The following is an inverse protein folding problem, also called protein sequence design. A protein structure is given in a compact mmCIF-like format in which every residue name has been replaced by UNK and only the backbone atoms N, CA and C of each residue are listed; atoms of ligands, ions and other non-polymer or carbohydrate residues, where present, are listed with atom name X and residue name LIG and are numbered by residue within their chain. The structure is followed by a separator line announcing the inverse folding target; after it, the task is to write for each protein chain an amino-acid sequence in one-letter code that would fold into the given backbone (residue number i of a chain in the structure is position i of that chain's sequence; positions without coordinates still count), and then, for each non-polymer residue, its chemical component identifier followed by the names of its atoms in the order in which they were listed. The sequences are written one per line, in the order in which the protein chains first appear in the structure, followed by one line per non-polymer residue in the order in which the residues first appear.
data_IF_268247535848
#
_entry.id   IF_268247535848
#
_cell.length_a   1.000
_cell.length_b   1.000
_cell.length_c   1.000
_cell.angle_alpha   90.00
_cell.angle_beta   90.00
_cell.angle_gamma   90.00
#
_symmetry.space_group_name_H-M   'P 1'
#
loop_
_entity.id
_entity.type
_entity.pdbx_description
1 polymer ?
#
# COMPACT_ATOMS: atom_id res chain seq x y z
N UNK A 1 11.97 -1.07 31.32
CA UNK A 1 11.46 -2.27 31.26
C UNK A 1 11.41 -3.33 32.52
N UNK A 2 10.06 -3.53 33.02
CA UNK A 2 10.57 -4.61 34.69
C UNK A 2 11.00 -5.84 34.41
N UNK A 3 11.97 -6.29 35.25
CA UNK A 3 12.29 -7.88 34.66
C UNK A 3 11.26 -9.12 34.31
N UNK A 4 9.79 -8.60 35.04
CA UNK A 4 8.84 -9.77 34.80
C UNK A 4 8.61 -9.53 33.12
N UNK A 5 8.13 -7.96 32.32
CA UNK A 5 8.01 -7.77 31.23
C UNK A 5 8.87 -8.33 30.49
N UNK A 6 10.05 -8.15 30.83
CA UNK A 6 10.76 -8.60 29.89
C UNK A 6 10.82 -10.38 29.80
N UNK A 7 10.83 -11.01 30.93
CA UNK A 7 10.57 -12.46 30.98
C UNK A 7 9.80 -13.29 29.99
N UNK A 8 8.42 -12.66 30.37
CA UNK A 8 7.17 -12.24 29.62
C UNK A 8 7.25 -12.36 27.67
N UNK A 9 8.09 -11.00 27.50
CA UNK A 9 8.33 -10.74 26.11
C UNK A 9 9.50 -11.84 25.39
N UNK A 10 10.38 -12.42 26.76
CA UNK A 10 11.53 -13.66 25.70
C UNK A 10 10.22 -15.17 25.42
N UNK A 11 9.60 -15.12 26.29
CA UNK A 11 8.77 -16.42 26.08
C UNK A 11 7.74 -16.77 25.48
N UNK A 12 6.93 -14.76 24.79
CA UNK A 12 6.43 -15.04 24.19
C UNK A 12 7.25 -15.04 22.36
N UNK A 13 8.43 -14.43 22.72
CA UNK A 13 9.72 -15.05 21.09
C UNK A 13 9.20 -16.06 20.83
N UNK A 14 9.99 -17.08 22.17
CA UNK A 14 9.51 -18.26 21.63
C UNK A 14 8.77 -18.78 21.47
N UNK A 15 7.28 -18.74 21.95
CA UNK A 15 6.45 -19.16 21.44
C UNK A 15 5.71 -18.61 20.43
N UNK A 16 6.20 -17.52 19.79
CA UNK A 16 5.37 -17.24 18.43
C UNK A 16 6.73 -18.06 17.36
N UNK A 17 7.93 -18.20 17.62
CA UNK A 17 8.74 -19.05 16.81
C UNK A 17 8.20 -20.25 16.74
N UNK A 18 7.65 -21.30 17.46
CA UNK A 18 7.25 -22.25 17.15
C UNK A 18 5.88 -22.49 16.71
N UNK A 19 4.99 -21.04 17.63
CA UNK A 19 4.08 -21.16 15.91
C UNK A 19 3.53 -21.15 15.19
N UNK A 20 4.84 -20.15 14.31
CA UNK A 20 5.35 -20.04 13.19
C UNK A 20 6.09 -20.70 11.96
N UNK A 21 6.58 -21.90 12.79
CA UNK A 21 6.37 -23.08 12.08
C UNK A 21 5.27 -24.11 11.72
N UNK A 22 4.11 -23.78 12.37
CA UNK A 22 2.85 -24.72 12.11
C UNK A 22 1.85 -24.20 11.47
N UNK A 23 1.68 -22.49 11.24
CA UNK A 23 0.40 -22.07 10.64
C UNK A 23 0.76 -21.67 9.43
N UNK A 24 -0.47 -21.93 8.49
CA UNK A 24 -0.42 -21.07 7.76
C UNK A 24 -1.13 -19.65 7.49
N UNK A 25 -0.50 -18.80 8.82
CA UNK A 25 -1.30 -17.65 9.42
C UNK A 25 -0.39 -16.69 9.21
N UNK A 26 -0.02 -15.73 8.44
CA UNK A 26 1.03 -15.07 8.33
C UNK A 26 1.34 -14.32 9.62
N UNK A 27 3.21 -14.39 9.82
CA UNK A 27 3.27 -14.01 11.03
C UNK A 27 2.95 -12.69 11.83
N UNK A 28 2.73 -11.73 10.79
CA UNK A 28 2.02 -10.57 11.11
C UNK A 28 0.49 -10.66 12.32
N UNK A 29 0.00 -11.36 10.81
CA UNK A 29 -1.47 -11.21 11.15
C UNK A 29 -1.33 -12.11 13.09
N UNK A 30 -0.92 -13.16 13.24
CA UNK A 30 -0.83 -13.61 14.17
C UNK A 30 -0.17 -12.98 15.56
N UNK A 31 0.34 -11.82 15.45
CA UNK A 31 1.05 -11.66 16.48
C UNK A 31 0.70 -10.08 16.71
N UNK A 32 -0.18 -9.64 15.77
CA UNK A 32 -1.78 -8.55 16.19
C UNK A 32 -2.31 -9.28 16.75
N UNK A 33 -3.30 -10.31 16.38
CA UNK A 33 -4.34 -10.97 17.51
C UNK A 33 -3.94 -10.93 18.23
N UNK A 34 -3.01 -11.67 18.66
CA UNK A 34 -2.60 -11.94 20.52
C UNK A 34 -2.10 -10.43 21.40
N UNK A 35 -1.23 -9.77 20.78
CA UNK A 35 -1.15 -8.41 21.07
C UNK A 35 -2.76 -8.04 21.56
N UNK A 36 -3.06 -7.66 20.95
CA UNK A 36 -4.84 -6.82 20.89
C UNK A 36 -5.40 -8.01 21.93
N UNK A 37 -5.34 -9.05 21.92
CA UNK A 37 -6.15 -9.72 23.41
C UNK A 37 -5.37 -9.90 24.53
N UNK A 38 -4.20 -9.21 24.62
CA UNK A 38 -3.13 -9.06 25.36
C UNK A 38 -3.47 -7.87 26.04
N UNK A 39 -4.26 -6.78 25.68
CA UNK A 39 -4.06 -5.86 26.11
C UNK A 39 -2.31 -4.74 25.24
N UNK A 40 -1.65 -5.29 24.70
CA UNK A 40 -0.56 -4.95 24.71
C UNK A 40 -0.23 -4.32 23.14
N UNK A 41 -0.13 -3.26 23.33
CA UNK A 41 -0.09 -2.48 22.12
C UNK A 41 1.47 -2.99 21.43
N UNK A 42 1.66 -3.60 20.53
CA UNK A 42 2.85 -4.23 20.01
C UNK A 42 3.74 -3.27 19.02
N UNK A 43 4.50 -2.65 20.00
CA UNK A 43 5.87 -1.58 18.89
C UNK A 43 6.28 -2.37 17.78
N UNK A 44 5.88 -2.36 16.89
CA UNK A 44 6.14 -3.10 15.88
C UNK A 44 7.62 -2.46 15.16
N UNK A 45 7.72 -1.23 15.69
CA UNK A 45 8.46 -0.06 15.15
C UNK A 45 9.52 -0.70 16.13
N UNK A 46 9.86 -0.50 16.99
CA UNK A 46 10.85 -0.69 17.85
C UNK A 46 11.18 -2.42 17.76
N UNK A 47 10.46 -3.36 17.30
CA UNK A 47 10.92 -4.47 17.39
C UNK A 47 11.70 -5.14 16.20
N UNK A 48 11.06 -4.44 14.94
CA UNK A 48 11.78 -4.28 13.76
C UNK A 48 13.07 -3.40 14.02
N UNK A 49 13.20 -2.37 14.37
CA UNK A 49 14.50 -1.76 14.68
C UNK A 49 15.44 -2.49 15.42
N UNK A 50 15.24 -3.18 16.52
CA UNK A 50 16.28 -3.82 17.34
C UNK A 50 16.34 -5.33 16.40
N UNK A 51 15.65 -5.70 15.41
CA UNK A 51 15.96 -6.85 14.76
C UNK A 51 17.22 -6.47 13.42
N UNK A 52 16.87 -5.13 13.19
CA UNK A 52 17.50 -4.45 12.12
C UNK A 52 19.16 -4.25 12.78
N UNK A 53 19.04 -3.93 14.00
CA UNK A 53 20.61 -3.85 14.68
C UNK A 53 21.41 -4.84 14.88
N UNK A 54 20.65 -5.79 15.03
CA UNK A 54 21.43 -6.79 15.08
C UNK A 54 21.49 -8.01 13.86
N UNK A 55 21.27 -7.38 12.68
CA UNK A 55 21.70 -7.89 11.04
C UNK A 55 22.43 -7.24 10.39
N UNK A 56 23.50 -8.25 10.29
CA UNK A 56 24.18 -7.13 9.25
C UNK A 56 24.52 -6.96 7.86
N UNK A 57 23.92 -5.84 7.54
CA UNK A 57 23.28 -5.51 6.40
C UNK A 57 23.77 -4.22 6.13
N UNK A 58 24.22 -4.34 5.10
CA UNK A 58 25.43 -2.91 3.98
C UNK A 58 24.23 -1.77 3.95
N UNK A 59 23.07 -2.31 3.52
CA UNK A 59 22.21 -1.24 2.98
C UNK A 59 20.92 -1.65 3.48
N UNK A 60 20.05 -0.89 4.16
CA UNK A 60 18.50 -1.46 4.59
C UNK A 60 17.69 -0.48 4.09
N UNK A 61 16.86 -0.85 3.21
CA UNK A 61 15.80 -0.03 3.19
C UNK A 61 14.52 -0.27 3.41
N UNK A 62 13.88 0.76 3.59
CA UNK A 62 12.39 0.83 4.46
C UNK A 62 11.24 1.07 3.04
N UNK A 63 10.07 0.38 2.81
CA UNK A 63 9.04 0.48 1.98
C UNK A 63 8.12 1.35 2.48
N UNK A 64 7.64 0.91 3.67
CA UNK A 64 6.56 2.20 4.04
C UNK A 64 6.49 2.62 5.05
N UNK A 65 5.95 3.34 5.48
CA UNK A 65 6.26 4.49 6.76
C UNK A 65 6.38 4.57 8.03
N UNK A 66 6.09 3.32 8.14
CA UNK A 66 6.63 2.43 9.68
C UNK A 66 7.74 1.93 9.73
N UNK A 67 8.03 1.22 8.21
CA UNK A 67 9.56 0.84 8.42
C UNK A 67 10.49 1.81 8.39
N UNK A 68 9.95 3.10 8.00
CA UNK A 68 11.10 4.06 7.84
C UNK A 68 11.78 4.73 9.47
N UNK A 69 10.89 4.13 9.86
CA UNK A 69 11.41 4.93 11.78
C UNK A 69 11.76 2.89 12.24
N UNK A 70 11.63 2.26 11.59
CA UNK A 70 12.37 1.27 12.25
C UNK A 70 13.58 1.15 12.06
N UNK A 71 13.91 1.50 10.66
CA UNK A 71 15.23 1.61 10.02
C UNK A 71 16.45 2.94 10.47
N UNK A 72 15.27 4.11 11.20
CA UNK A 72 15.80 5.02 11.65
C UNK A 72 16.21 4.55 13.18
N UNK A 73 15.53 4.16 13.70
CA UNK A 73 16.17 3.46 14.99
C UNK A 73 16.89 2.50 14.85
N UNK A 74 16.93 1.62 14.13
CA UNK A 74 17.96 0.73 14.24
C UNK A 74 19.25 1.49 14.37
N UNK A 75 19.65 2.73 13.45
CA UNK A 75 20.66 3.20 13.33
C UNK A 75 21.58 2.54 11.96
N UNK A 76 21.16 2.15 11.35
CA UNK A 76 21.50 1.27 10.07
C UNK A 76 22.12 2.30 9.48
N UNK A 77 23.77 1.46 9.08
CA UNK A 77 24.80 2.62 8.58
C UNK A 77 24.56 3.35 7.08
N UNK A 78 23.62 2.90 6.05
CA UNK A 78 23.17 2.97 4.66
C UNK A 78 21.45 3.09 4.75
N UNK A 79 20.64 4.00 5.33
CA UNK A 79 19.42 3.87 4.96
C UNK A 79 19.24 4.57 3.53
N UNK A 80 17.77 3.88 3.44
CA UNK A 80 17.45 4.57 2.22
C UNK A 80 16.07 4.16 2.41
N UNK A 81 14.74 4.85 1.86
CA UNK A 81 13.49 4.92 2.00
C UNK A 81 13.08 5.08 0.24
N UNK A 82 12.77 3.76 -0.19
CA UNK A 82 11.85 3.94 -1.20
C UNK A 82 10.34 3.85 -1.10
N UNK A 83 9.99 5.63 -1.16
CA UNK A 83 8.87 6.32 -0.65
C UNK A 83 7.72 6.12 -2.27
N UNK A 84 6.87 5.08 -1.80
CA UNK A 84 5.70 4.95 -3.28
C UNK A 84 4.21 5.39 -2.64
N UNK A 85 3.90 5.63 -1.34
CA UNK A 85 2.70 5.72 -0.66
C UNK A 85 2.47 7.41 -1.18
N UNK A 86 1.09 7.94 -0.95
CA UNK A 86 0.38 9.42 -1.11
C UNK A 86 -0.27 9.42 0.14
N UNK A 87 -0.79 10.65 0.69
CA UNK A 87 -1.65 10.81 1.68
C UNK A 87 -2.95 10.38 1.56
N UNK A 88 -3.71 10.48 0.36
CA UNK A 88 -4.76 9.88 0.50
C UNK A 88 -4.94 8.54 0.71
N UNK A 89 -4.00 7.73 0.25
CA UNK A 89 -4.11 6.30 0.53
C UNK A 89 -3.51 6.32 2.24
N UNK A 90 -2.79 6.80 2.30
CA UNK A 90 -2.63 6.73 4.02
C UNK A 90 -3.72 7.00 5.00
N UNK A 91 -4.03 8.45 4.80
CA UNK A 91 -5.79 8.29 5.66
C UNK A 91 -6.29 7.59 5.13
N UNK A 92 -6.80 7.33 4.35
CA UNK A 92 -7.75 6.36 4.16
C UNK A 92 -7.59 4.51 4.74
N UNK A 93 -6.22 4.01 4.83
CA UNK A 93 -5.82 3.23 5.24
C UNK A 93 -6.09 2.90 6.79
N UNK A 94 -5.38 4.11 7.54
CA UNK A 94 -4.69 4.34 8.28
C UNK A 94 -5.15 5.36 9.46
N UNK A 95 -6.08 6.59 9.13
CA UNK A 95 -6.95 7.94 9.30
C UNK A 95 -5.56 8.85 9.35
N UNK A 96 -5.91 9.71 10.13
CA UNK A 96 -5.33 11.16 10.75
C UNK A 96 -3.93 10.92 11.18
N UNK A 97 -3.76 9.86 12.34
CA UNK A 97 -2.76 9.11 12.74
C UNK A 97 -1.63 8.68 11.76
N UNK A 98 -1.90 8.10 11.02
CA UNK A 98 -1.36 7.56 10.11
C UNK A 98 -0.59 8.50 9.18
N UNK A 99 -1.61 9.19 8.51
CA UNK A 99 -0.67 10.30 8.04
C UNK A 99 -0.17 11.13 8.12
N UNK A 100 -0.09 11.84 9.73
CA UNK A 100 0.81 12.62 10.14
C UNK A 100 1.98 11.47 10.81
N UNK A 101 1.93 10.51 10.88
CA UNK A 101 3.19 9.28 11.27
C UNK A 101 3.72 9.32 9.55
N UNK A 102 3.60 8.99 8.93
CA UNK A 102 3.40 9.11 7.50
C UNK A 102 4.83 10.62 7.19
N UNK A 103 3.55 11.59 7.44
CA UNK A 103 4.30 13.17 7.05
C UNK A 103 5.84 13.31 7.85
N UNK A 104 5.66 12.70 8.97
CA UNK A 104 6.79 12.46 9.80
C UNK A 104 7.72 11.66 9.49
N UNK A 105 8.00 10.77 9.00
CA UNK A 105 8.66 9.55 8.37
C UNK A 105 9.41 10.56 6.87
N UNK A 106 8.67 11.48 5.78
CA UNK A 106 9.19 12.14 4.97
C UNK A 106 10.42 13.14 5.40
N UNK A 107 10.33 13.19 6.63
CA UNK A 107 11.21 13.92 7.50
C UNK A 107 12.27 13.61 8.19
N UNK A 108 12.64 12.26 7.97
CA UNK A 108 13.75 11.41 8.20
C UNK A 108 14.98 11.80 7.40
N UNK A 109 15.99 11.67 7.54
CA UNK A 109 17.28 12.05 6.97
C UNK A 109 17.84 10.71 6.39
N UNK A 110 16.81 10.40 5.42
CA UNK A 110 17.13 9.62 4.53
C UNK A 110 17.82 9.92 3.11
N UNK A 111 17.91 9.29 2.73
CA UNK A 111 18.60 9.26 0.68
C UNK A 111 17.01 8.41 0.43
N UNK A 112 16.35 9.05 -0.51
CA UNK A 112 14.72 8.90 -1.64
C UNK A 112 14.92 8.48 -2.30
N UNK A 113 14.51 6.48 -2.81
CA UNK A 113 14.18 6.27 -3.94
C UNK A 113 12.63 6.54 -4.05
N UNK A 114 12.03 7.10 -5.27
CA UNK A 114 10.24 7.24 -5.37
C UNK A 114 10.00 7.12 -6.66
N UNK A 115 8.79 6.55 -7.26
CA UNK A 115 7.88 5.96 -8.50
C UNK A 115 7.41 7.32 -9.34
N UNK A 116 7.57 8.63 -8.54
CA UNK A 116 7.10 9.90 -9.42
C UNK A 116 7.52 11.21 -8.82
N UNK A 117 7.60 12.18 -9.89
CA UNK A 117 7.18 13.80 -9.74
C UNK A 117 6.77 13.89 -8.73
N UNK A 118 5.31 13.42 -8.83
CA UNK A 118 4.47 13.72 -7.57
C UNK A 118 5.07 13.58 -6.02
N UNK A 119 5.43 12.27 -6.02
CA UNK A 119 5.78 11.57 -4.92
C UNK A 119 7.39 12.48 -4.42
N UNK A 120 8.04 12.93 -5.71
CA UNK A 120 9.23 13.63 -5.18
C UNK A 120 8.91 14.85 -4.54
N UNK A 121 7.91 15.71 -4.85
CA UNK A 121 7.55 16.85 -4.89
C UNK A 121 6.87 16.79 -3.31
N UNK A 122 6.80 15.84 -3.17
CA UNK A 122 5.92 15.85 -2.11
C UNK A 122 7.20 15.26 -0.51
N UNK A 123 8.13 14.68 -1.07
CA UNK A 123 9.46 14.39 -0.45
C UNK A 123 10.35 15.62 -0.02
N UNK A 124 10.23 16.24 -0.74
CA UNK A 124 11.25 17.90 -1.22
C UNK A 124 10.20 18.91 -0.32
N UNK A 125 8.98 18.94 -0.41
CA UNK A 125 7.77 20.11 0.53
C UNK A 125 7.63 19.47 2.07
N UNK A 126 8.28 18.74 2.42
CA UNK A 126 8.70 17.88 3.87
C UNK A 126 10.24 18.16 4.11
N UNK A 127 11.38 17.41 3.42
CA UNK A 127 12.05 17.89 3.42
C UNK A 127 12.95 18.42 2.41
N UNK A 128 13.32 19.62 2.24
CA UNK A 128 14.27 20.13 0.94
C UNK A 128 15.19 19.84 0.54
N UNK A 129 16.21 19.36 2.28
CA UNK A 129 17.63 18.93 1.88
C UNK A 129 17.87 17.81 1.03
N UNK A 130 16.48 16.74 1.41
CA UNK A 130 16.41 15.31 0.88
C UNK A 130 17.24 15.13 -0.58
N UNK A 131 18.00 13.95 -0.82
CA UNK A 131 18.64 13.50 -1.77
C UNK A 131 17.14 12.61 -2.54
N UNK A 132 16.91 12.94 -3.63
CA UNK A 132 15.78 12.08 -3.87
C UNK A 132 15.77 11.44 -5.38
N UNK A 133 15.77 10.39 -5.86
CA UNK A 133 16.20 9.87 -7.14
C UNK A 133 14.79 9.31 -7.36
N UNK A 134 14.39 9.52 -8.71
CA UNK A 134 12.97 8.64 -9.51
C UNK A 134 13.16 7.68 -9.90
N UNK A 135 12.91 6.68 -9.26
CA UNK A 135 12.90 5.12 -10.65
C UNK A 135 11.54 5.52 -10.75
N UNK A 136 11.58 5.37 -12.40
CA UNK A 136 9.90 5.51 -13.00
C UNK A 136 9.45 3.76 -12.72
N UNK A 137 7.87 4.01 -13.17
CA UNK A 137 7.31 2.47 -13.52
C UNK A 137 8.36 2.14 -14.52
N UNK A 138 8.22 0.75 -14.69
CA UNK A 138 8.50 -0.09 -15.76
C UNK A 138 7.43 -0.22 -16.51
N UNK A 139 7.05 -0.33 -17.93
CA UNK A 139 5.84 -1.11 -18.38
C UNK A 139 6.09 -2.59 -18.94
N UNK A 140 5.86 -3.37 -18.61
CA UNK A 140 5.84 -4.67 -18.90
C UNK A 140 5.43 -4.85 -20.36
N UNK A 141 6.25 -4.93 -21.19
CA UNK A 141 6.24 -5.06 -22.63
C UNK A 141 5.71 -6.32 -23.20
N UNK A 142 5.91 -7.75 -22.36
CA UNK A 142 5.23 -9.08 -22.80
C UNK A 142 3.62 -8.48 -22.79
N UNK A 143 2.90 -7.87 -21.90
CA UNK A 143 1.82 -7.52 -21.23
C UNK A 143 0.91 -6.59 -22.41
N UNK A 144 1.70 -5.84 -22.27
CA UNK A 144 1.92 -4.22 -23.11
C UNK A 144 2.35 -3.82 -24.29
N UNK A 145 2.42 -4.87 -25.43
CA UNK A 145 2.76 -4.64 -26.67
C UNK A 145 1.46 -4.54 -27.25
N UNK A 146 1.90 -3.63 -28.17
CA UNK A 146 1.00 -3.46 -29.43
C UNK A 146 0.76 -4.40 -29.92
N UNK A 147 -0.84 -4.76 -29.66
CA UNK A 147 -1.32 -6.21 -31.11
C UNK A 147 -1.39 -5.68 -32.57
N UNK A 148 -1.29 -5.77 -33.71
CA UNK A 148 -1.39 -5.67 -35.06
C UNK A 148 -2.64 -5.18 -35.02
N UNK A 149 -3.76 -6.17 -34.34
CA UNK A 149 -5.46 -6.52 -35.08
C UNK A 149 -6.09 -5.59 -33.93
N UNK A 150 -6.83 -4.33 -34.11
CA UNK A 150 -7.46 -3.92 -33.99
C UNK A 150 -9.01 -4.51 -34.36
N UNK A 151 -9.97 -5.30 -32.77
CA UNK A 151 -11.17 -5.65 -33.65
C UNK A 151 -12.04 -4.81 -33.52
N UNK A 152 -12.27 -5.11 -34.88
CA UNK A 152 -13.35 -3.66 -35.63
C UNK A 152 -14.69 -4.07 -35.48
N UNK A 153 -15.10 -4.15 -34.09
CA UNK A 153 -16.55 -4.52 -34.10
C UNK A 153 -16.89 -2.67 -33.67
N UNK A 154 -18.02 -2.24 -34.34
CA UNK A 154 -18.61 -0.98 -34.08
C UNK A 154 -19.01 -0.36 -33.05
N UNK A 155 -18.37 -1.17 -31.64
CA UNK A 155 -18.91 -0.96 -30.11
C UNK A 155 -17.77 0.14 -29.62
N UNK A 156 -18.42 0.43 -28.97
CA UNK A 156 -17.66 2.13 -28.57
C UNK A 156 -17.26 1.67 -26.88
N UNK A 157 -15.86 0.98 -26.67
CA UNK A 157 -15.76 -0.03 -25.44
C UNK A 157 -15.17 1.35 -24.50
N UNK A 158 -15.27 0.98 -23.40
CA UNK A 158 -14.17 1.89 -22.36
C UNK A 158 -14.17 1.16 -21.12
N UNK A 159 -12.73 0.84 -20.56
CA UNK A 159 -12.42 0.04 -20.35
C UNK A 159 -12.46 0.57 -18.43
N UNK A 160 -13.02 -0.06 -17.13
CA UNK A 160 -12.91 0.69 -16.15
C UNK A 160 -12.44 -0.04 -15.17
N UNK A 161 -11.23 0.52 -14.34
CA UNK A 161 -11.10 -0.65 -13.01
C UNK A 161 -11.10 -0.03 -11.65
N UNK A 162 -12.27 -0.84 -10.83
CA UNK A 162 -12.56 -0.99 -9.62
C UNK A 162 -11.40 -1.64 -9.08
N UNK A 163 -11.34 -0.79 -7.77
CA UNK A 163 -10.49 -1.52 -6.91
C UNK A 163 -11.07 -1.08 -4.88
N UNK A 164 -12.02 -0.15 -5.13
CA UNK A 164 -12.74 -0.71 -3.73
C UNK A 164 -12.57 0.48 -2.80
N UNK A 165 -11.59 1.28 -3.36
CA UNK A 165 -10.61 2.48 -2.48
C UNK A 165 -11.15 3.45 -3.04
N UNK A 166 -11.68 4.37 -1.97
CA UNK A 166 -12.16 5.77 -2.03
C UNK A 166 -11.48 6.66 -3.26
N UNK A 167 -10.30 6.92 -2.46
CA UNK A 167 -9.29 7.39 -3.71
C UNK A 167 -8.71 7.00 -5.35
N UNK A 168 -9.41 5.66 -5.87
CA UNK A 168 -9.71 5.21 -6.62
C UNK A 168 -10.73 5.97 -8.10
N UNK A 169 -11.92 6.57 -6.90
CA UNK A 169 -13.27 7.32 -7.52
C UNK A 169 -13.97 6.58 -8.05
N UNK A 170 -14.20 4.84 -8.10
CA UNK A 170 -14.97 3.52 -8.63
C UNK A 170 -16.03 3.74 -8.65
N UNK A 171 -16.90 4.76 -7.91
CA UNK A 171 -18.41 5.57 -7.72
C UNK A 171 -18.87 6.38 -8.97
N UNK A 172 -17.51 7.44 -8.67
CA UNK A 172 -17.81 8.43 -9.98
C UNK A 172 -17.23 7.72 -10.96
N UNK A 173 -16.51 7.24 -11.33
CA UNK A 173 -16.33 6.27 -12.31
C UNK A 173 -17.35 5.44 -13.16
N UNK A 174 -18.60 5.19 -12.10
CA UNK A 174 -19.39 4.66 -12.64
C UNK A 174 -20.57 5.59 -13.05
N UNK A 175 -20.61 6.41 -12.58
CA UNK A 175 -21.37 7.12 -12.26
C UNK A 175 -21.40 8.40 -13.58
N UNK A 176 -20.27 8.54 -14.29
CA UNK A 176 -20.17 9.05 -15.30
C UNK A 176 -20.08 8.19 -16.56
N UNK A 177 -19.75 7.00 -16.54
CA UNK A 177 -20.62 6.08 -17.08
C UNK A 177 -21.72 5.78 -18.16
N UNK A 178 -22.27 6.04 -17.22
CA UNK A 178 -23.97 6.18 -16.98
C UNK A 178 -24.45 7.25 -17.60
N UNK A 179 -23.86 8.61 -17.34
CA UNK A 179 -24.09 10.30 -18.35
C UNK A 179 -23.81 9.95 -19.61
N UNK A 180 -22.66 9.03 -19.78
CA UNK A 180 -22.08 9.15 -21.18
C UNK A 180 -23.08 8.05 -21.83
N UNK A 181 -23.22 6.90 -21.20
CA UNK A 181 -24.11 6.14 -21.88
C UNK A 181 -25.66 6.84 -22.69
N UNK A 182 -25.88 7.38 -21.80
CA UNK A 182 -27.33 8.47 -22.34
C UNK A 182 -26.97 8.69 -23.16
N UNK A 183 -25.64 9.53 -23.76
CA UNK A 183 -25.55 10.52 -25.23
C UNK A 183 -24.50 9.66 -25.83
N UNK A 184 -24.54 8.72 -25.87
CA UNK A 184 -23.36 8.00 -26.58
C UNK A 184 -23.55 6.23 -26.14
N UNK A 185 -24.39 5.90 -26.56
CA UNK A 185 -24.00 3.92 -26.22
C UNK A 185 -22.77 3.30 -25.97
N UNK A 186 -22.26 2.75 -24.90
CA UNK A 186 -21.04 2.02 -24.82
C UNK A 186 -21.34 0.76 -24.29
N UNK A 187 -20.10 -0.02 -24.44
CA UNK A 187 -19.65 -1.04 -23.56
C UNK A 187 -18.83 -1.30 -22.89
N UNK A 188 -18.71 -1.11 -21.22
CA UNK A 188 -17.80 -1.33 -20.15
C UNK A 188 -17.42 -2.38 -19.83
N UNK A 189 -15.25 -2.63 -20.18
CA UNK A 189 -15.15 -3.53 -19.59
C UNK A 189 -14.40 -3.28 -18.23
N UNK A 190 -15.45 -4.00 -16.99
CA UNK A 190 -15.27 -3.75 -15.43
C UNK A 190 -14.10 -4.74 -15.14
N UNK A 191 -13.22 -4.24 -15.19
CA UNK A 191 -11.99 -4.95 -14.30
C UNK A 191 -11.94 -4.85 -12.54
N UNK A 192 -12.32 -5.92 -12.07
CA UNK A 192 -12.75 -6.05 -10.63
C UNK A 192 -13.05 -7.24 -9.86
N UNK A 193 -13.05 -7.08 -8.43
CA UNK A 193 -13.69 -8.25 -7.89
C UNK A 193 -15.30 -8.56 -7.96
N UNK A 194 -15.81 -9.85 -8.13
CA UNK A 194 -17.56 -10.26 -8.33
C UNK A 194 -17.94 -9.46 -7.17
N UNK A 195 -17.60 -9.55 -5.72
CA UNK A 195 -18.72 -9.12 -4.92
C UNK A 195 -18.36 -7.18 -5.27
N UNK A 196 -17.30 -6.70 -5.22
CA UNK A 196 -17.10 -5.03 -5.71
C UNK A 196 -18.23 -4.82 -6.36
N UNK A 197 -18.47 -5.55 -7.46
CA UNK A 197 -19.06 -4.88 -8.71
C UNK A 197 -20.63 -5.57 -8.26
N UNK A 198 -21.37 -6.68 -7.85
CA UNK A 198 -22.05 -6.91 -7.42
C UNK A 198 -22.70 -5.36 -6.51
N UNK A 199 -21.79 -5.43 -5.50
CA UNK A 199 -22.09 -3.92 -4.58
C UNK A 199 -22.86 -3.00 -5.15
N UNK A 200 -21.71 -2.47 -6.31
CA UNK A 200 -21.78 -1.48 -6.65
C UNK A 200 -23.33 -1.12 -8.06
N UNK A 201 -23.71 -2.43 -8.75
CA UNK A 201 -24.59 -2.66 -9.17
C UNK A 201 -26.39 -2.81 -8.48
N UNK A 202 -25.89 -2.88 -7.46
CA UNK A 202 -26.71 -3.06 -6.21
C UNK A 202 -27.39 -1.58 -5.77
N UNK A 203 -26.27 -0.97 -5.44
CA UNK A 203 -26.49 0.80 -5.19
C UNK A 203 -26.49 1.67 -6.08
N UNK A 204 -26.10 1.39 -7.42
CA UNK A 204 -25.28 2.68 -8.27
C UNK A 204 -26.16 2.81 -9.26
N UNK A 205 -25.96 1.30 -9.93
CA UNK A 205 -27.07 0.82 -10.70
C UNK A 205 -25.88 0.88 -11.72
N UNK A 206 -26.35 -0.04 -13.10
CA UNK A 206 -25.68 0.11 -14.44
C UNK A 206 -26.27 -0.16 -15.28
N UNK A 207 -26.34 0.79 -16.32
CA UNK A 207 -27.79 0.96 -17.33
C UNK A 207 -26.80 0.84 -18.73
N UNK A 208 -25.54 0.09 -18.42
CA UNK A 208 -25.31 0.41 -19.61
C UNK A 208 -24.67 -1.18 -20.09
N UNK A 209 -24.69 -1.50 -21.26
CA UNK A 209 -23.59 -3.02 -21.50
C UNK A 209 -22.19 -3.23 -20.98
N UNK A 210 -22.02 -4.24 -20.04
CA UNK A 210 -20.89 -4.38 -19.79
C UNK A 210 -20.42 -6.20 -19.46
N UNK A 211 -19.08 -6.14 -19.70
CA UNK A 211 -18.26 -7.37 -19.46
C UNK A 211 -17.55 -7.25 -18.14
N UNK A 212 -17.04 -8.33 -17.35
CA UNK A 212 -16.53 -8.61 -16.26
C UNK A 212 -15.16 -9.22 -16.41
N UNK A 213 -14.18 -8.81 -15.38
CA UNK A 213 -12.64 -9.26 -15.24
C UNK A 213 -12.34 -9.46 -14.15
#
# INVERSE_FOLDING_TARGET
MNKIGKTLYNLHKVYNLIKLKNSKIKPYDSLLIFNSLLGIKSDLVTELAEFIQNFDSDITIATYYLTAFSVWFSQSKRPLYLMQDFPELVENNEGKIGLNMFKLSLKLPFSFVTVSSYTKRLILDNNPTARVTIANPGVNLEVFRLKRELQNDNKRRVMLILRGQKQKGDDIGLEVLKIVNKKIPIHAIIVGSKDLIKAYSKNIGMDFSYTVF
#
